data_IF_399633903151
#
_entry.id   IF_399633903151
#
_cell.length_a   1.000
_cell.length_b   1.000
_cell.length_c   1.000
_cell.angle_alpha   90.00
_cell.angle_beta   90.00
_cell.angle_gamma   90.00
#
_symmetry.space_group_name_H-M   'P 1'
#
loop_
_entity.id
_entity.type
_entity.pdbx_description
1 polymer ?
#
# COMPACT_ATOMS: atom_id res chain seq x y z
N UNK A 1 23.41 -13.71 1.35
CA UNK A 1 21.76 -13.65 1.71
C UNK A 1 21.36 -13.75 -0.10
N UNK A 2 20.43 -14.69 -0.04
CA UNK A 2 20.08 -14.91 -1.43
C UNK A 2 19.00 -13.94 -1.46
N UNK A 3 19.22 -13.04 -2.77
CA UNK A 3 17.97 -12.33 -3.11
C UNK A 3 16.93 -12.89 -2.92
N UNK A 4 15.64 -11.68 -2.09
CA UNK A 4 14.37 -12.59 -2.07
C UNK A 4 13.52 -12.32 -3.67
N UNK A 5 13.65 -13.20 -4.57
CA UNK A 5 12.96 -13.40 -5.70
C UNK A 5 11.39 -12.52 -5.40
N UNK A 6 10.77 -12.24 -6.25
CA UNK A 6 9.48 -11.43 -5.78
C UNK A 6 8.54 -11.71 -6.96
N UNK A 7 7.01 -11.95 -7.09
CA UNK A 7 6.30 -11.60 -8.58
C UNK A 7 6.13 -10.86 -9.09
N UNK A 8 5.90 -10.85 -10.28
CA UNK A 8 5.46 -9.40 -10.90
C UNK A 8 4.60 -8.54 -10.38
N UNK A 9 5.07 -7.44 -10.06
CA UNK A 9 4.76 -5.97 -9.88
C UNK A 9 4.25 -5.01 -10.85
N UNK A 10 3.15 -4.00 -10.31
CA UNK A 10 2.91 -3.44 -10.85
C UNK A 10 3.86 -1.42 -10.44
N UNK A 11 3.96 -0.62 -11.02
CA UNK A 11 4.50 0.65 -10.27
C UNK A 11 3.26 1.26 -9.93
N UNK A 12 2.34 1.40 -8.81
CA UNK A 12 0.99 2.18 -8.82
C UNK A 12 1.40 2.83 -7.08
N UNK A 13 2.10 2.18 -6.26
CA UNK A 13 2.39 2.91 -4.89
C UNK A 13 3.95 3.50 -5.48
N UNK A 14 3.28 5.04 -4.89
CA UNK A 14 4.77 6.39 -4.63
C UNK A 14 5.42 5.29 -3.83
N UNK A 15 6.51 5.10 -3.87
CA UNK A 15 7.39 4.24 -2.88
C UNK A 15 9.48 4.61 -2.97
N UNK A 16 9.94 4.46 -2.00
CA UNK A 16 9.49 4.49 -0.73
C UNK A 16 9.11 5.77 -0.25
N UNK A 17 8.24 4.90 0.86
CA UNK A 17 7.92 6.23 1.66
C UNK A 17 8.39 6.32 2.92
N UNK A 18 8.14 7.59 3.55
CA UNK A 18 9.41 7.93 4.85
C UNK A 18 9.45 7.11 5.86
N UNK A 19 10.05 7.09 6.70
CA UNK A 19 10.42 6.33 8.17
C UNK A 19 10.39 7.96 8.94
N UNK A 20 9.39 8.41 9.47
CA UNK A 20 9.25 9.46 10.13
C UNK A 20 9.09 9.49 12.14
N UNK A 21 10.64 10.24 12.10
CA UNK A 21 10.50 10.20 13.76
C UNK A 21 10.03 11.27 14.42
N UNK A 22 9.15 10.55 15.41
CA UNK A 22 8.60 11.55 16.36
C UNK A 22 8.58 11.57 17.78
N UNK A 23 9.25 12.56 17.42
CA UNK A 23 10.58 13.03 18.79
C UNK A 23 9.16 13.54 19.66
N UNK A 24 8.28 14.26 19.65
CA UNK A 24 7.11 14.76 20.58
C UNK A 24 6.70 13.59 21.46
N UNK A 25 6.31 12.31 20.03
CA UNK A 25 5.38 11.37 20.64
C UNK A 25 6.59 10.67 21.11
N UNK A 26 7.76 10.33 21.27
CA UNK A 26 8.60 9.67 22.27
C UNK A 26 9.01 10.11 23.58
N UNK A 27 9.37 11.55 23.37
CA UNK A 27 9.22 12.25 24.73
C UNK A 27 8.26 12.33 25.60
N UNK A 28 6.89 11.86 25.54
CA UNK A 28 5.55 12.24 25.89
C UNK A 28 5.48 10.61 26.00
N UNK A 29 5.60 9.97 25.13
CA UNK A 29 4.40 8.26 25.64
C UNK A 29 6.16 7.08 25.59
N UNK A 30 6.83 7.59 24.35
CA UNK A 30 8.01 6.33 23.74
C UNK A 30 8.75 5.77 25.17
N UNK A 31 8.33 5.66 27.03
CA UNK A 31 9.16 5.14 28.08
C UNK A 31 10.41 5.44 27.61
N UNK A 32 11.27 6.21 27.19
CA UNK A 32 12.55 5.95 27.14
C UNK A 32 13.26 5.36 25.28
N UNK A 33 12.07 4.90 24.79
CA UNK A 33 12.11 4.54 23.77
C UNK A 33 11.79 6.03 22.31
N UNK A 34 12.86 5.19 21.36
CA UNK A 34 12.43 6.36 20.24
C UNK A 34 11.27 5.81 19.13
N UNK A 35 10.03 6.35 18.93
CA UNK A 35 8.60 6.22 18.35
C UNK A 35 8.78 6.37 16.72
N UNK A 36 8.80 6.00 15.73
CA UNK A 36 8.97 5.75 14.43
C UNK A 36 8.01 5.40 13.77
N UNK A 37 7.43 6.02 12.69
CA UNK A 37 5.96 5.93 11.46
C UNK A 37 6.50 5.68 10.29
N UNK A 38 6.47 4.06 9.71
CA UNK A 38 6.35 4.18 8.18
C UNK A 38 5.67 4.84 7.79
N UNK A 39 5.40 5.94 6.87
CA UNK A 39 4.46 6.55 6.42
C UNK A 39 3.57 5.86 4.67
N UNK A 40 3.35 4.99 4.84
CA UNK A 40 2.77 4.25 4.15
C UNK A 40 1.35 4.68 4.09
N UNK A 41 0.62 6.06 4.64
CA UNK A 41 0.11 6.45 3.89
C UNK A 41 -0.09 7.54 2.69
N UNK A 42 1.33 7.73 2.52
CA UNK A 42 1.78 8.64 1.06
C UNK A 42 2.48 7.72 -0.11
N UNK A 43 1.57 6.67 -0.14
CA UNK A 43 1.94 5.49 -1.37
C UNK A 43 1.55 6.40 -2.47
N UNK A 44 0.39 7.51 -2.53
CA UNK A 44 0.00 8.03 -3.81
C UNK A 44 -0.80 7.84 -4.45
N UNK A 45 -2.17 7.25 -3.88
CA UNK A 45 -3.09 7.52 -4.92
C UNK A 45 -4.23 7.46 -4.39
N UNK A 46 -4.94 8.86 -4.37
CA UNK A 46 -5.84 9.26 -3.51
C UNK A 46 -6.44 8.37 -2.40
N UNK A 47 -5.50 8.69 -1.46
CA UNK A 47 -5.17 7.87 -0.31
C UNK A 47 -5.33 6.59 0.26
N UNK A 48 -5.23 5.54 -0.77
CA UNK A 48 -5.29 4.46 -0.54
C UNK A 48 -4.12 3.36 0.31
N UNK A 49 -3.06 3.89 0.71
CA UNK A 49 -2.39 3.65 1.70
C UNK A 49 -1.41 2.16 1.84
N UNK A 50 -1.57 1.44 2.58
CA UNK A 50 -0.77 -0.04 2.59
C UNK A 50 -1.51 -0.73 1.98
N UNK A 51 -3.23 -0.51 0.98
CA UNK A 51 -3.50 -1.43 0.03
C UNK A 51 -2.90 -1.28 -1.46
N UNK A 52 -2.32 -0.33 -1.47
CA UNK A 52 -1.76 -0.03 -3.03
C UNK A 52 -0.56 -1.43 -3.30
N UNK A 53 0.39 -0.97 -2.28
CA UNK A 53 1.70 -2.02 -2.46
C UNK A 53 1.29 -3.20 -2.78
N UNK A 54 0.04 -3.68 -1.96
CA UNK A 54 -0.54 -4.89 -2.14
C UNK A 54 -0.75 -5.75 -3.42
N UNK A 55 -1.96 -4.56 -3.70
CA UNK A 55 -2.50 -4.61 -5.37
C UNK A 55 -1.55 -4.19 -6.51
N UNK A 56 -0.32 -3.79 -6.48
CA UNK A 56 0.59 -3.91 -7.62
C UNK A 56 0.76 -5.40 -7.92
N UNK A 57 1.01 -6.47 -6.74
CA UNK A 57 1.28 -7.77 -7.68
C UNK A 57 0.10 -8.29 -7.84
N UNK A 58 -1.45 -8.48 -7.15
CA UNK A 58 -2.45 -9.09 -7.40
C UNK A 58 -2.80 -8.26 -8.73
N UNK A 59 -2.66 -6.99 -9.22
CA UNK A 59 -2.65 -6.51 -10.34
C UNK A 59 -2.24 -7.20 -11.25
N UNK A 60 -1.33 -6.76 -11.49
CA UNK A 60 0.08 -7.76 -11.87
C UNK A 60 -0.51 -9.27 -12.59
N UNK A 61 -0.53 -9.94 -11.32
CA UNK A 61 -1.20 -11.05 -11.80
C UNK A 61 -2.72 -11.47 -12.75
N UNK A 62 -3.27 -10.42 -12.01
CA UNK A 62 -4.85 -10.46 -13.10
C UNK A 62 -4.65 -10.11 -14.31
N UNK A 63 -3.51 -8.99 -14.87
CA UNK A 63 -3.37 -8.60 -16.49
C UNK A 63 -2.58 -9.65 -17.22
N UNK A 64 -1.36 -10.74 -16.16
CA UNK A 64 -1.22 -12.15 -16.65
C UNK A 64 -2.13 -13.14 -17.21
N UNK A 65 -2.70 -13.19 -16.59
CA UNK A 65 -4.15 -13.96 -16.91
C UNK A 65 -5.25 -13.63 -17.74
N UNK A 66 -4.82 -12.68 -17.84
CA UNK A 66 -6.07 -11.98 -18.73
C UNK A 66 -7.59 -11.60 -17.96
N UNK A 67 -7.20 -11.51 -16.74
CA UNK A 67 -8.41 -11.45 -15.86
C UNK A 67 -9.07 -9.61 -16.15
N UNK A 68 -10.25 -9.32 -16.36
CA UNK A 68 -10.51 -8.46 -16.72
C UNK A 68 -11.83 -7.24 -15.88
N UNK A 69 -11.80 -7.90 -14.39
CA UNK A 69 -12.93 -7.24 -13.70
C UNK A 69 -11.82 -8.18 -12.21
N UNK A 70 -11.88 -6.83 -10.89
CA UNK A 70 -11.39 -7.16 -9.84
C UNK A 70 -12.70 -6.67 -9.10
N UNK A 71 -12.95 -8.08 -8.41
CA UNK A 71 -14.18 -8.48 -7.11
C UNK A 71 -13.30 -7.93 -5.80
N UNK A 72 -13.70 -7.16 -4.65
CA UNK A 72 -13.02 -7.20 -3.43
C UNK A 72 -14.65 -6.77 -2.59
N UNK A 73 -14.28 -7.20 -1.34
CA UNK A 73 -15.62 -6.60 -0.41
C UNK A 73 -14.68 -6.02 0.86
N UNK A 74 -15.82 -5.34 1.75
CA UNK A 74 -15.64 -4.63 2.99
C UNK A 74 -16.30 -3.92 3.34
N UNK A 75 -16.33 -3.26 4.77
CA UNK A 75 -17.43 -2.63 5.50
C UNK A 75 -17.53 -1.23 4.64
N UNK A 76 -18.86 -0.03 5.30
CA UNK A 76 -18.83 0.76 4.20
C UNK A 76 -17.48 1.77 3.94
N UNK A 77 -17.05 2.27 5.09
CA UNK A 77 -15.51 2.73 4.95
C UNK A 77 -14.38 2.26 4.53
N UNK A 78 -14.42 0.95 3.60
CA UNK A 78 -13.39 0.30 3.37
C UNK A 78 -12.56 1.11 2.46
N UNK A 79 -10.96 1.43 3.38
CA UNK A 79 -10.31 1.58 2.35
C UNK A 79 -9.56 1.31 0.95
N UNK A 80 -9.85 -0.89 1.04
CA UNK A 80 -9.62 -1.43 0.39
C UNK A 80 -10.34 -1.61 -1.07
N UNK A 81 -11.58 -1.55 -0.33
CA UNK A 81 -12.76 -0.94 -1.51
C UNK A 81 -12.20 -0.02 -2.30
N UNK A 82 -12.30 1.26 -1.80
CA UNK A 82 -11.98 2.46 -2.85
C UNK A 82 -10.11 2.08 -3.29
N UNK A 83 -9.40 1.35 -2.63
CA UNK A 83 -8.00 1.42 -3.46
C UNK A 83 -8.23 0.22 -4.99
N UNK A 84 -9.00 -0.56 -4.42
CA UNK A 84 -9.00 -1.27 -6.04
C UNK A 84 -10.01 -1.04 -6.63
N UNK A 85 -11.18 0.01 -6.03
CA UNK A 85 -11.88 0.46 -7.47
C UNK A 85 -11.11 1.62 -8.51
N UNK A 86 -10.03 2.23 -7.71
CA UNK A 86 -9.10 3.02 -7.82
C UNK A 86 -8.32 2.42 -9.05
N UNK A 87 -7.61 1.31 -8.78
CA UNK A 87 -6.64 0.40 -9.53
C UNK A 87 -7.32 -0.20 -10.57
N UNK A 88 -8.23 -0.46 -10.79
CA UNK A 88 -9.27 -0.96 -11.52
C UNK A 88 -9.57 0.05 -12.50
N UNK A 89 -9.91 1.00 -12.52
CA UNK A 89 -9.88 1.98 -12.80
C UNK A 89 -9.12 3.05 -14.03
N UNK A 90 -8.05 2.85 -12.93
CA UNK A 90 -6.69 2.40 -13.75
C UNK A 90 -6.19 2.19 -15.02
N UNK A 91 -6.33 0.57 -14.76
CA UNK A 91 -6.07 -0.20 -15.92
C UNK A 91 -6.98 -0.43 -16.75
N UNK A 92 -8.23 -0.15 -16.84
CA UNK A 92 -9.19 -0.22 -17.85
C UNK A 92 -10.39 -1.39 -17.49
#
# INVERSE_FOLDING_TARGET
MTPIKYPPRLDLARIPTPLQFLSRASDKWGAGKRLWMKRDDLTGSALTGNKVRKLEFIAAHALEHGFQTLVTCGGVQSNHCRATALVAAQLG
#
